data_IF_956956771441
#
_entry.id   IF_956956771441
#
_cell.length_a   1.000
_cell.length_b   1.000
_cell.length_c   1.000
_cell.angle_alpha   90.00
_cell.angle_beta   90.00
_cell.angle_gamma   90.00
#
_symmetry.space_group_name_H-M   'P 1'
#
loop_
_entity.id
_entity.type
_entity.pdbx_description
1 polymer ?
#
# COMPACT_ATOMS: atom_id res chain seq x y z
N UNK A 1 -17.74 25.61 34.61
CA UNK A 1 -17.46 24.18 33.90
C UNK A 1 -17.46 23.26 34.68
N UNK A 2 -17.63 22.20 33.49
CA UNK A 2 -17.99 20.83 33.80
C UNK A 2 -17.26 20.03 34.54
N UNK A 3 -17.48 19.21 35.51
CA UNK A 3 -16.03 18.99 36.35
C UNK A 3 -15.49 17.91 35.37
N UNK A 4 -14.14 17.58 36.09
CA UNK A 4 -13.49 16.71 35.09
C UNK A 4 -13.78 15.31 35.31
N UNK A 5 -14.85 14.73 35.82
CA UNK A 5 -15.26 13.35 35.93
C UNK A 5 -16.36 13.26 34.87
N UNK A 6 -17.17 14.31 34.64
CA UNK A 6 -18.56 14.64 34.08
C UNK A 6 -17.73 14.31 32.48
N UNK A 7 -16.83 15.03 32.01
CA UNK A 7 -15.95 14.80 30.71
C UNK A 7 -15.34 13.55 30.43
N UNK A 8 -14.61 13.36 31.28
CA UNK A 8 -14.37 11.65 31.42
C UNK A 8 -15.56 10.66 31.33
N UNK A 9 -16.37 10.70 32.02
CA UNK A 9 -17.92 10.22 31.41
C UNK A 9 -18.20 10.29 29.84
N UNK A 10 -18.29 11.46 29.63
CA UNK A 10 -18.34 11.89 28.34
C UNK A 10 -17.72 11.10 27.14
N UNK A 11 -16.55 11.15 27.05
CA UNK A 11 -15.43 10.88 26.57
C UNK A 11 -15.68 9.30 26.52
N UNK A 12 -15.68 8.60 27.82
CA UNK A 12 -15.60 7.41 27.75
C UNK A 12 -17.11 6.68 26.88
N UNK A 13 -18.01 7.14 26.82
CA UNK A 13 -19.57 7.11 26.35
C UNK A 13 -19.19 6.81 24.80
N UNK A 14 -18.66 7.99 24.44
CA UNK A 14 -18.04 8.05 22.64
C UNK A 14 -17.19 7.10 22.34
N UNK A 15 -16.41 7.02 23.40
CA UNK A 15 -15.52 6.00 22.47
C UNK A 15 -15.77 5.02 22.15
N UNK A 16 -16.91 4.30 23.23
CA UNK A 16 -17.36 2.80 23.67
C UNK A 16 -18.76 3.03 22.80
N UNK A 17 -19.29 3.62 22.43
CA UNK A 17 -20.53 3.50 21.12
C UNK A 17 -19.71 4.00 19.86
N UNK A 18 -19.11 4.68 19.20
CA UNK A 18 -18.20 4.96 18.39
C UNK A 18 -17.41 3.73 17.98
N UNK A 19 -17.12 3.40 19.19
CA UNK A 19 -16.24 2.01 18.72
C UNK A 19 -16.49 0.83 18.05
N UNK A 20 -17.67 0.42 19.36
CA UNK A 20 -18.88 -0.68 18.82
C UNK A 20 -19.56 -0.29 17.73
N UNK A 21 -20.00 1.16 17.21
CA UNK A 21 -20.99 1.34 15.93
C UNK A 21 -19.57 1.16 14.44
N UNK A 22 -19.14 1.30 14.41
CA UNK A 22 -17.70 1.53 13.85
C UNK A 22 -17.00 0.31 13.42
N UNK A 23 -17.26 -0.62 14.87
CA UNK A 23 -16.08 -1.69 14.56
C UNK A 23 -16.19 -2.68 13.56
N UNK A 24 -17.10 -3.20 13.50
CA UNK A 24 -17.06 -3.88 12.20
C UNK A 24 -16.52 -3.22 10.68
N UNK A 25 -16.50 -2.27 10.65
CA UNK A 25 -15.92 -1.77 9.35
C UNK A 25 -14.43 -1.90 9.79
N UNK A 26 -14.18 -0.95 10.71
CA UNK A 26 -12.72 -1.37 10.95
C UNK A 26 -12.20 -2.13 11.53
N UNK A 27 -13.24 -3.63 11.34
CA UNK A 27 -12.52 -5.08 11.45
C UNK A 27 -11.65 -5.31 9.74
N UNK A 28 -12.84 -4.84 8.84
CA UNK A 28 -12.48 -5.15 7.27
C UNK A 28 -11.44 -4.56 7.08
N UNK A 29 -11.17 -3.08 7.45
CA UNK A 29 -10.56 -2.83 6.55
C UNK A 29 -9.06 -3.24 7.22
N UNK A 30 -9.04 -3.31 8.81
CA UNK A 30 -7.73 -3.74 9.37
C UNK A 30 -7.54 -5.38 9.24
N UNK A 31 -8.54 -5.92 8.53
CA UNK A 31 -7.74 -7.68 7.90
C UNK A 31 -7.04 -7.14 6.95
N UNK A 32 -7.86 -6.48 5.87
CA UNK A 32 -7.61 -6.16 4.56
C UNK A 32 -6.19 -5.94 4.57
N UNK A 33 -6.22 -4.34 5.11
CA UNK A 33 -5.14 -4.17 5.50
C UNK A 33 -3.73 -4.50 5.87
N UNK A 34 -4.05 -5.53 6.74
CA UNK A 34 -2.77 -6.53 7.25
C UNK A 34 -2.13 -7.25 6.47
N UNK A 35 -3.56 -7.92 5.58
CA UNK A 35 -2.92 -9.12 4.49
C UNK A 35 -2.36 -8.18 2.92
N UNK A 36 -2.36 -6.75 2.85
CA UNK A 36 -2.10 -6.14 1.90
C UNK A 36 -0.43 -5.78 1.73
N UNK A 37 -0.38 -5.55 3.56
CA UNK A 37 1.17 -5.00 3.79
C UNK A 37 2.32 -6.18 3.38
N UNK A 38 1.46 -7.37 3.04
CA UNK A 38 2.93 -8.65 2.08
C UNK A 38 1.99 -9.19 1.14
N UNK A 39 1.69 -8.13 0.41
CA UNK A 39 0.59 -8.89 -0.94
C UNK A 39 1.89 -9.37 -1.61
N UNK A 40 2.86 -8.83 -2.24
CA UNK A 40 3.63 -9.59 -2.81
C UNK A 40 4.26 -10.77 -2.70
N UNK A 41 4.60 -10.92 -1.10
CA UNK A 41 4.94 -12.13 -0.76
C UNK A 41 4.13 -12.81 -0.70
N UNK A 42 2.71 -12.62 -0.50
CA UNK A 42 1.52 -13.68 -0.76
C UNK A 42 1.18 -14.33 -2.22
N UNK A 43 1.44 -13.04 -2.91
CA UNK A 43 1.28 -13.39 -4.42
C UNK A 43 2.83 -14.41 -4.66
N UNK A 44 3.78 -14.59 -4.44
CA UNK A 44 4.72 -15.37 -4.74
C UNK A 44 4.48 -16.94 -4.01
N UNK A 45 3.99 -16.75 -3.04
CA UNK A 45 3.49 -17.91 -2.61
C UNK A 45 2.37 -18.58 -2.64
N UNK A 46 1.43 -17.96 -3.39
CA UNK A 46 -0.21 -18.34 -4.01
C UNK A 46 0.34 -18.69 -5.33
N UNK A 47 1.10 -18.01 -6.16
CA UNK A 47 0.96 -18.40 -7.87
C UNK A 47 2.78 -18.82 -7.54
N UNK A 48 3.57 -19.75 -7.36
CA UNK A 48 4.97 -19.58 -7.28
C UNK A 48 5.23 -19.98 -8.77
N UNK A 49 4.41 -20.72 -9.53
CA UNK A 49 4.68 -21.13 -11.41
C UNK A 49 4.79 -20.01 -11.92
N UNK A 50 4.35 -18.55 -11.35
CA UNK A 50 4.29 -17.27 -12.46
C UNK A 50 5.83 -16.33 -11.84
N UNK A 51 6.59 -16.92 -11.03
CA UNK A 51 7.71 -16.49 -10.61
C UNK A 51 9.55 -17.23 -10.72
N UNK A 52 10.30 -16.88 -10.81
CA UNK A 52 11.49 -17.91 -11.35
C UNK A 52 11.95 -18.57 -10.48
N UNK A 53 12.46 -19.97 -10.43
CA UNK A 53 12.65 -21.00 -9.85
C UNK A 53 14.28 -20.70 -8.70
N UNK A 54 15.03 -20.32 -9.39
CA UNK A 54 16.02 -19.59 -9.84
C UNK A 54 16.23 -18.41 -9.54
N UNK A 55 17.07 -17.55 -7.93
CA UNK A 55 17.29 -16.03 -8.26
C UNK A 55 18.29 -16.12 -9.08
N UNK A 56 18.20 -14.64 -9.88
CA UNK A 56 18.60 -14.33 -10.91
C UNK A 56 19.29 -12.39 -10.59
N UNK A 57 20.57 -12.89 -10.46
CA UNK A 57 21.35 -11.64 -10.52
C UNK A 57 20.64 -10.73 -11.57
N UNK A 58 21.21 -8.91 -11.59
CA UNK A 58 20.87 -7.98 -12.57
C UNK A 58 22.06 -8.57 -13.57
N UNK A 59 22.84 -8.73 -13.76
CA UNK A 59 23.71 -8.95 -14.50
C UNK A 59 23.96 -10.26 -15.58
N UNK A 60 22.77 -10.86 -15.27
CA UNK A 60 22.34 -12.23 -15.75
C UNK A 60 21.42 -12.43 -16.52
N UNK A 61 20.46 -11.49 -16.49
CA UNK A 61 19.17 -11.20 -16.63
C UNK A 61 19.16 -11.12 -18.85
N UNK A 62 18.46 -11.72 -19.16
CA UNK A 62 18.18 -11.66 -20.72
C UNK A 62 17.71 -10.01 -20.61
N UNK A 63 17.94 -9.61 -22.40
CA UNK A 63 17.47 -8.67 -22.58
C UNK A 63 15.84 -9.05 -22.34
N UNK A 64 15.24 -7.44 -22.29
CA UNK A 64 13.41 -7.53 -21.95
C UNK A 64 13.09 -7.45 -23.10
N UNK A 65 13.86 -7.03 -24.64
CA UNK A 65 13.22 -6.77 -25.75
C UNK A 65 13.19 -8.28 -26.77
N UNK A 66 14.10 -8.81 -25.99
CA UNK A 66 13.80 -10.82 -26.21
C UNK A 66 12.61 -11.46 -25.63
N UNK A 67 12.14 -11.62 -24.50
CA UNK A 67 11.35 -11.84 -23.69
C UNK A 67 9.76 -10.81 -24.84
N UNK A 68 9.87 -9.72 -24.74
CA UNK A 68 9.27 -8.78 -25.61
C UNK A 68 8.84 -9.66 -26.93
N UNK A 69 10.24 -9.74 -27.73
CA UNK A 69 9.72 -10.22 -29.11
C UNK A 69 9.31 -11.96 -29.02
N UNK A 70 9.66 -12.41 -28.26
CA UNK A 70 9.17 -13.97 -28.07
C UNK A 70 7.45 -14.09 -27.73
N UNK A 71 6.92 -13.42 -26.82
CA UNK A 71 5.55 -13.28 -26.74
C UNK A 71 4.91 -12.75 -27.58
N UNK A 72 5.27 -11.50 -28.70
CA UNK A 72 4.43 -11.15 -29.81
C UNK A 72 4.57 -12.19 -31.54
N UNK A 73 5.71 -13.06 -31.16
CA UNK A 73 5.76 -13.94 -32.04
C UNK A 73 4.66 -14.60 -31.97
N UNK A 74 4.49 -15.02 -30.91
CA UNK A 74 3.38 -16.41 -30.15
C UNK A 74 1.69 -15.56 -30.13
N UNK A 75 1.90 -14.08 -30.54
CA UNK A 75 0.76 -13.54 -30.50
C UNK A 75 0.96 -12.11 -31.21
N UNK A 76 0.89 -12.44 -32.75
CA UNK A 76 1.34 -11.25 -33.22
C UNK A 76 0.12 -9.90 -33.25
N UNK A 77 -1.08 -10.27 -32.49
CA UNK A 77 -1.91 -9.02 -33.00
C UNK A 77 -2.09 -8.33 -31.32
N UNK A 78 -0.69 -9.05 -30.48
CA UNK A 78 -1.61 -8.49 -28.57
C UNK A 78 -0.42 -6.79 -28.77
N UNK A 79 -1.19 -5.82 -27.97
CA UNK A 79 -0.46 -4.85 -27.59
C UNK A 79 -0.36 -4.69 -26.04
N UNK A 80 1.13 -4.55 -26.22
CA UNK A 80 1.96 -4.46 -25.05
C UNK A 80 1.57 -3.48 -24.59
N UNK A 81 1.45 -2.76 -23.68
CA UNK A 81 0.85 -1.26 -22.67
C UNK A 81 2.07 -1.26 -22.18
N UNK A 82 2.68 -2.13 -21.16
CA UNK A 82 3.74 -1.74 -20.49
C UNK A 82 4.20 -2.94 -19.87
N UNK A 83 5.67 -2.71 -19.12
CA UNK A 83 6.47 -4.04 -18.73
C UNK A 83 7.08 -3.37 -17.40
N UNK A 84 6.53 -4.26 -16.70
CA UNK A 84 7.23 -4.31 -15.27
C UNK A 84 8.58 -4.71 -14.77
N UNK A 85 9.62 -4.58 -14.74
CA UNK A 85 11.04 -4.87 -14.20
C UNK A 85 10.91 -6.00 -13.25
N UNK A 86 11.74 -6.83 -12.91
CA UNK A 86 11.41 -7.89 -11.74
C UNK A 86 12.41 -6.87 -10.74
N UNK A 87 11.85 -6.49 -9.66
CA UNK A 87 12.12 -6.12 -7.98
C UNK A 87 13.52 -6.44 -7.38
N UNK A 88 12.95 -7.53 -7.56
CA UNK A 88 14.67 -8.66 -7.10
C UNK A 88 14.94 -9.77 -7.59
N UNK A 89 15.95 -10.47 -7.01
CA UNK A 89 16.71 -11.56 -7.91
C UNK A 89 15.28 -12.86 -8.06
N UNK A 90 14.52 -12.59 -7.12
CA UNK A 90 13.05 -13.57 -7.28
C UNK A 90 11.94 -13.46 -8.27
N UNK A 91 11.66 -11.78 -8.72
CA UNK A 91 10.76 -11.50 -9.50
C UNK A 91 10.96 -11.74 -10.86
N UNK A 92 9.43 -11.95 -11.43
CA UNK A 92 9.60 -11.82 -12.74
C UNK A 92 9.61 -10.81 -13.77
N UNK A 93 9.80 -11.00 -14.71
CA UNK A 93 9.60 -9.90 -15.56
C UNK A 93 8.06 -10.00 -16.07
N UNK A 94 7.73 -8.72 -16.20
CA UNK A 94 5.61 -8.83 -16.44
C UNK A 94 5.69 -7.86 -17.44
N UNK A 95 5.07 -8.49 -18.98
CA UNK A 95 3.97 -7.60 -19.94
C UNK A 95 2.91 -7.64 -19.59
N UNK A 96 2.20 -6.41 -19.89
CA UNK A 96 0.67 -5.88 -19.81
C UNK A 96 0.39 -5.81 -21.23
N UNK A 97 -0.32 -6.69 -21.52
CA UNK A 97 -0.89 -6.46 -22.57
C UNK A 97 -2.48 -6.53 -22.42
N UNK A 98 -3.76 -5.58 -23.27
CA UNK A 98 -4.71 -5.79 -22.64
C UNK A 98 -4.94 -6.15 -21.37
N UNK A 99 -6.00 -6.89 -21.00
CA UNK A 99 -6.77 -7.11 -19.35
C UNK A 99 -5.74 -8.31 -19.06
N UNK A 100 -4.49 -8.91 -19.32
CA UNK A 100 -3.84 -9.64 -19.03
C UNK A 100 -2.38 -9.37 -19.14
N UNK A 101 -1.91 -10.19 -17.70
CA UNK A 101 0.02 -9.70 -17.28
C UNK A 101 0.33 -11.02 -17.88
N UNK A 102 1.39 -10.96 -18.42
CA UNK A 102 2.32 -12.09 -18.74
C UNK A 102 3.43 -12.32 -18.37
N UNK A 103 3.95 -13.49 -17.68
CA UNK A 103 5.12 -13.46 -16.63
C UNK A 103 6.65 -14.27 -17.18
N UNK A 104 7.68 -13.47 -17.48
CA UNK A 104 8.59 -14.32 -17.55
C UNK A 104 9.73 -14.26 -16.78
N UNK A 105 11.03 -15.17 -16.54
CA UNK A 105 11.55 -15.71 -16.18
C UNK A 105 13.16 -14.69 -16.88
N UNK A 106 13.42 -13.69 -15.78
CA UNK A 106 14.44 -12.59 -16.46
C UNK A 106 15.70 -13.19 -16.81
N UNK A 107 15.86 -14.61 -15.95
CA UNK A 107 17.05 -15.20 -16.70
C UNK A 107 17.11 -15.93 -17.91
N UNK A 108 16.49 -16.30 -17.97
CA UNK A 108 15.95 -17.56 -19.70
C UNK A 108 15.20 -16.83 -20.20
N UNK A 109 14.51 -15.88 -19.93
CA UNK A 109 13.22 -15.46 -21.04
C UNK A 109 12.20 -15.87 -21.20
N UNK A 110 12.12 -17.56 -20.34
CA UNK A 110 11.34 -18.59 -20.57
C UNK A 110 9.73 -17.51 -20.15
N UNK A 111 8.63 -17.88 -20.95
CA UNK A 111 7.42 -17.77 -20.36
C UNK A 111 6.86 -18.45 -19.59
N UNK A 112 6.14 -18.28 -17.76
CA UNK A 112 6.27 -18.89 -17.28
C UNK A 112 4.46 -18.92 -17.00
N UNK A 113 3.64 -18.04 -17.41
CA UNK A 113 2.34 -17.83 -17.06
C UNK A 113 1.77 -16.76 -17.69
N UNK A 114 0.22 -16.61 -17.27
CA UNK A 114 -0.23 -15.41 -17.15
C UNK A 114 -1.19 -15.29 -16.49
N UNK A 115 -1.96 -14.24 -16.06
CA UNK A 115 -3.06 -13.99 -15.68
C UNK A 115 -3.92 -12.69 -15.53
N UNK A 116 -4.98 -12.69 -15.43
CA UNK A 116 -5.58 -11.34 -15.88
C UNK A 116 -5.19 -9.63 -14.45
N UNK A 117 -4.83 -9.01 -15.28
CA UNK A 117 -4.94 -7.53 -14.66
C UNK A 117 -6.07 -7.78 -13.54
N UNK A 118 -6.90 -7.97 -13.31
CA UNK A 118 -7.92 -7.32 -12.44
C UNK A 118 -8.66 -8.54 -12.37
N UNK A 119 -9.39 -8.41 -11.10
CA UNK A 119 -10.20 -9.77 -10.53
C UNK A 119 -9.49 -11.00 -9.38
N UNK A 120 -8.08 -10.55 -9.32
CA UNK A 120 -7.31 -11.65 -8.19
C UNK A 120 -7.64 -11.08 -6.77
N UNK A 121 -7.65 -12.05 -6.12
CA UNK A 121 -7.66 -12.18 -4.70
C UNK A 121 -7.10 -10.81 -4.03
N UNK A 122 -6.19 -9.87 -4.40
CA UNK A 122 -5.33 -8.63 -4.53
C UNK A 122 -6.32 -7.85 -4.50
N UNK A 123 -6.79 -7.51 -6.23
CA UNK A 123 -8.05 -6.67 -6.15
C UNK A 123 -9.39 -6.68 -5.23
N UNK A 124 -9.84 -8.24 -5.10
CA UNK A 124 -10.43 -8.01 -3.93
C UNK A 124 -10.25 -7.30 -2.93
N UNK A 125 -9.06 -7.40 -2.08
CA UNK A 125 -8.57 -6.61 -0.77
C UNK A 125 -8.27 -5.67 -1.15
N UNK A 126 -7.89 -4.97 -2.22
CA UNK A 126 -7.50 -3.69 -2.22
C UNK A 126 -9.39 -2.60 -2.08
N UNK A 127 -10.24 -3.79 -2.83
CA UNK A 127 -11.21 -2.75 -2.84
C UNK A 127 -12.63 -2.82 -2.22
N UNK A 128 -11.88 -4.00 -0.99
CA UNK A 128 -12.52 -4.22 -0.06
C UNK A 128 -11.81 -3.04 1.73
N UNK A 129 -10.82 -2.78 1.06
CA UNK A 129 -9.78 -1.87 1.87
C UNK A 129 -9.73 -0.66 1.58
N UNK A 130 -10.23 0.25 0.08
CA UNK A 130 -10.49 1.36 0.00
C UNK A 130 -12.01 1.92 -0.22
N UNK A 131 -12.67 0.89 -0.44
CA UNK A 131 -14.40 1.26 -0.68
C UNK A 131 -15.11 -0.15 0.02
N UNK A 132 -15.25 -1.09 0.83
CA UNK A 132 -15.95 -1.89 0.98
C UNK A 132 -16.54 -2.62 -0.38
N UNK A 133 -15.76 -2.75 -1.39
CA UNK A 133 -16.52 -3.40 -2.66
C UNK A 133 -17.66 -2.24 -3.13
N UNK A 134 -18.14 -1.40 -2.67
CA UNK A 134 -19.21 0.00 -2.72
C UNK A 134 -18.49 1.42 -3.89
N UNK A 135 -18.19 0.96 -4.40
CA UNK A 135 -17.25 2.29 -5.54
C UNK A 135 -17.74 3.56 -3.95
N UNK A 136 -17.70 4.58 -4.72
CA UNK A 136 -17.65 6.05 -3.83
C UNK A 136 -18.03 6.33 -2.42
N UNK A 137 -19.66 5.41 -2.18
CA UNK A 137 -20.17 5.42 -1.34
C UNK A 137 -19.37 4.49 -0.20
N UNK A 138 -19.00 3.66 -0.24
CA UNK A 138 -17.77 2.95 0.30
C UNK A 138 -16.77 3.30 1.06
N UNK A 139 -16.06 4.36 0.00
CA UNK A 139 -15.15 4.86 -0.07
C UNK A 139 -15.28 5.89 0.83
N UNK A 140 -16.39 7.15 1.02
CA UNK A 140 -16.78 7.82 1.85
C UNK A 140 -17.01 7.04 3.11
N UNK A 141 -17.26 6.11 3.46
CA UNK A 141 -17.52 5.09 4.94
C UNK A 141 -15.99 4.42 5.36
N UNK A 142 -14.99 4.24 4.16
CA UNK A 142 -13.95 3.74 4.71
C UNK A 142 -13.01 4.98 5.47
N UNK A 143 -13.60 6.31 4.60
CA UNK A 143 -12.83 7.94 5.24
C UNK A 143 -13.39 7.90 5.97
N UNK A 144 -14.51 8.12 6.63
CA UNK A 144 -15.10 8.27 8.06
C UNK A 144 -14.95 7.66 9.41
N UNK A 145 -14.74 6.24 8.77
CA UNK A 145 -13.77 5.39 9.50
C UNK A 145 -12.86 5.34 9.84
N UNK A 146 -11.97 5.75 8.82
CA UNK A 146 -10.84 6.29 9.39
C UNK A 146 -10.66 7.42 10.14
N UNK A 147 -11.36 8.65 9.78
CA UNK A 147 -11.19 9.28 10.59
C UNK A 147 -11.99 9.46 12.47
N UNK A 148 -12.54 8.51 12.92
CA UNK A 148 -13.19 7.52 13.60
C UNK A 148 -12.22 6.88 14.19
N UNK A 149 -11.38 6.09 13.88
CA UNK A 149 -10.12 5.65 14.40
C UNK A 149 -8.76 6.66 15.00
N UNK A 150 -8.82 7.81 13.96
CA UNK A 150 -8.23 8.57 14.71
C UNK A 150 -8.69 9.30 16.52
N UNK A 151 -9.74 9.56 16.06
CA UNK A 151 -10.68 10.08 17.16
C UNK A 151 -10.45 9.10 18.63
N UNK A 152 -10.84 7.65 18.14
CA UNK A 152 -10.82 6.35 19.45
C UNK A 152 -8.86 6.20 19.82
N UNK A 153 -8.24 6.71 19.26
CA UNK A 153 -6.76 6.24 18.93
C UNK A 153 -6.64 8.09 20.31
N UNK A 154 -7.01 8.86 20.06
CA UNK A 154 -6.27 10.30 20.63
C UNK A 154 -7.39 9.75 22.07
N UNK A 155 -8.71 9.68 21.88
CA UNK A 155 -9.96 9.55 23.28
C UNK A 155 -9.17 8.34 23.81
N UNK A 156 -8.67 7.15 23.55
CA UNK A 156 -8.14 6.15 24.06
C UNK A 156 -6.95 6.58 25.14
N UNK A 157 -6.16 7.33 24.46
CA UNK A 157 -5.03 7.48 25.03
C UNK A 157 -5.20 8.76 26.30
N UNK A 158 -6.25 9.54 25.82
CA UNK A 158 -6.53 10.69 27.08
C UNK A 158 -6.92 9.66 28.36
N UNK A 159 -7.91 8.75 27.93
CA UNK A 159 -8.85 7.42 29.14
C UNK A 159 -7.54 7.21 29.80
N UNK A 160 -6.67 6.26 28.54
CA UNK A 160 -5.58 5.74 29.34
C UNK A 160 -5.37 6.42 30.42
N UNK A 161 -4.30 7.88 30.28
CA UNK A 161 -3.24 8.52 31.00
C UNK A 161 -3.43 8.45 32.18
N UNK A 162 -4.54 8.79 33.26
CA UNK A 162 -4.80 8.44 34.71
C UNK A 162 -4.58 6.89 35.37
N UNK A 163 -4.93 6.09 34.10
CA UNK A 163 -4.88 4.18 34.65
C UNK A 163 -3.80 3.83 34.50
N UNK A 164 -2.89 4.37 33.67
CA UNK A 164 -1.40 4.14 32.98
C UNK A 164 -1.02 2.34 33.21
N UNK A 165 -1.81 2.09 32.47
CA UNK A 165 -2.61 0.28 32.12
C UNK A 165 -0.64 0.46 31.30
N UNK A 166 -0.21 -0.51 31.46
CA UNK A 166 1.18 -0.85 30.77
C UNK A 166 1.19 -2.08 30.24
N UNK A 167 1.17 -3.15 31.31
CA UNK A 167 0.94 -4.09 31.74
C UNK A 167 -0.28 -4.79 31.94
N UNK A 168 -0.18 -6.11 31.95
CA UNK A 168 -0.82 -7.38 32.35
C UNK A 168 -0.76 -7.57 33.92
N UNK A 169 -1.94 -7.55 34.52
CA UNK A 169 -1.90 -7.89 35.93
C UNK A 169 -2.34 -9.56 36.13
N UNK A 170 -1.67 -10.36 36.91
CA UNK A 170 -1.44 -11.37 37.36
C UNK A 170 -2.80 -11.88 38.08
N UNK A 171 -3.39 -13.15 37.89
CA UNK A 171 -4.82 -13.23 38.29
C UNK A 171 -5.91 -13.01 38.30
N UNK A 172 -5.71 -11.84 37.33
CA UNK A 172 -7.19 -10.56 36.78
C UNK A 172 -8.27 -11.52 36.11
N UNK A 173 -9.64 -11.15 36.58
CA UNK A 173 -10.48 -11.47 36.01
C UNK A 173 -10.51 -11.03 34.64
N UNK A 174 -11.27 -12.01 33.81
CA UNK A 174 -11.78 -12.14 32.48
C UNK A 174 -11.66 -10.65 31.78
N UNK A 175 -12.46 -9.83 32.78
CA UNK A 175 -12.50 -8.37 32.18
C UNK A 175 -11.67 -7.73 32.27
N UNK A 176 -11.25 -7.66 33.01
CA UNK A 176 -9.82 -6.85 33.82
C UNK A 176 -8.78 -7.02 33.00
N UNK A 177 -8.33 -8.32 32.51
CA UNK A 177 -7.80 -8.91 31.05
C UNK A 177 -8.22 -8.62 30.09
N UNK A 178 -9.00 -8.15 29.54
CA UNK A 178 -9.56 -7.79 28.48
C UNK A 178 -9.29 -5.91 28.22
N UNK A 179 -9.63 -5.45 29.63
CA UNK A 179 -9.33 -4.04 29.80
C UNK A 179 -8.14 -3.69 29.42
N UNK A 180 -6.78 -4.52 30.17
CA UNK A 180 -4.98 -4.30 29.93
C UNK A 180 -4.87 -4.55 28.47
N UNK A 181 -5.25 -5.72 28.18
CA UNK A 181 -4.91 -5.76 26.50
C UNK A 181 -5.40 -4.67 25.79
N UNK A 182 -6.66 -4.38 26.12
CA UNK A 182 -7.04 -3.26 25.40
C UNK A 182 -6.20 -1.92 24.87
N UNK A 183 -5.99 -2.18 26.51
CA UNK A 183 -4.93 -0.59 26.43
C UNK A 183 -3.79 -0.63 26.59
N UNK A 184 -2.76 -1.70 26.76
CA UNK A 184 -1.63 -2.19 26.82
C UNK A 184 -1.54 -1.60 24.68
N UNK A 185 -2.50 -2.95 24.35
CA UNK A 185 -2.51 -2.61 22.81
C UNK A 185 -2.95 -1.48 21.78
N UNK A 186 -3.56 -0.29 22.87
CA UNK A 186 -3.75 0.80 22.07
C UNK A 186 -2.60 1.48 22.28
N UNK A 187 -1.85 1.11 23.99
CA UNK A 187 -1.02 2.45 23.94
C UNK A 187 0.45 2.60 22.89
N UNK A 188 0.80 0.81 22.82
CA UNK A 188 2.05 0.82 21.85
C UNK A 188 1.51 0.87 20.31
N UNK A 189 0.45 0.81 19.69
CA UNK A 189 -0.14 0.46 18.61
C UNK A 189 -0.48 2.64 18.10
N UNK A 190 -0.78 3.30 18.99
CA UNK A 190 -1.37 4.90 18.75
C UNK A 190 -0.75 5.21 17.37
N UNK A 191 0.61 5.27 18.01
CA UNK A 191 1.42 6.24 17.08
C UNK A 191 1.17 6.04 15.52
N UNK A 192 1.67 4.63 15.44
CA UNK A 192 1.79 3.84 14.32
C UNK A 192 0.78 4.13 13.64
N UNK A 193 -0.60 3.86 14.24
CA UNK A 193 -2.01 3.80 14.25
C UNK A 193 -2.50 5.13 13.57
N UNK A 194 -1.91 5.99 14.08
CA UNK A 194 -2.42 7.57 13.98
C UNK A 194 -1.49 7.63 12.14
N UNK A 195 -0.16 7.54 12.41
CA UNK A 195 0.58 7.46 11.01
C UNK A 195 -0.07 7.10 9.66
N UNK A 196 -0.27 5.50 10.02
CA UNK A 196 -1.19 4.97 8.87
C UNK A 196 -2.33 5.48 9.03
N UNK A 197 -3.05 5.83 10.03
CA UNK A 197 -4.50 6.44 9.39
C UNK A 197 -4.64 7.89 8.66
N UNK A 198 -3.35 8.69 9.03
CA UNK A 198 -3.18 9.94 8.58
C UNK A 198 -3.12 9.85 7.01
N UNK A 199 -2.11 8.85 6.73
CA UNK A 199 -1.37 8.55 5.15
C UNK A 199 -2.67 8.20 4.25
N UNK A 200 -3.32 7.13 5.29
CA UNK A 200 -4.54 6.80 4.43
C UNK A 200 -5.62 7.55 3.97
N UNK A 201 -5.95 8.62 5.02
CA UNK A 201 -6.81 9.69 4.48
C UNK A 201 -6.19 10.80 3.73
N UNK A 202 -4.69 11.36 3.52
CA UNK A 202 -4.20 11.90 2.36
C UNK A 202 -4.09 11.14 0.91
N UNK A 203 -3.59 9.70 1.22
CA UNK A 203 -3.93 8.50 -0.48
C UNK A 203 -5.32 9.42 -0.77
N UNK A 204 -6.22 9.03 -0.07
CA UNK A 204 -7.32 9.80 -0.63
C UNK A 204 -7.64 11.10 -1.65
N UNK A 205 -7.05 12.39 -1.13
CA UNK A 205 -7.55 13.27 -1.09
C UNK A 205 -6.18 14.54 -1.59
N UNK A 206 -5.14 13.57 -1.23
CA UNK A 206 -3.72 14.73 -1.24
C UNK A 206 -2.83 13.72 -2.17
N UNK A 207 -3.43 14.24 -3.64
CA UNK A 207 -2.72 13.10 -5.25
C UNK A 207 -1.62 14.26 -5.64
N UNK A 208 -0.81 13.80 -5.41
CA UNK A 208 0.15 14.86 -6.80
C UNK A 208 -0.17 15.17 -8.40
N UNK A 209 0.64 16.05 -8.21
CA UNK A 209 0.25 16.20 -10.13
C UNK A 209 0.88 14.96 -10.89
N UNK A 210 0.23 14.22 -11.19
CA UNK A 210 1.24 13.07 -12.13
C UNK A 210 1.69 13.86 -13.18
N UNK A 211 2.83 13.97 -14.05
CA UNK A 211 3.42 14.37 -14.83
C UNK A 211 2.91 14.01 -15.99
N UNK A 212 2.77 14.66 -16.56
CA UNK A 212 2.29 14.88 -17.81
C UNK A 212 2.77 14.35 -19.27
N UNK A 213 2.58 13.68 -19.66
CA UNK A 213 3.78 12.87 -21.16
C UNK A 213 4.14 14.01 -22.05
N UNK A 214 5.06 14.93 -22.23
CA UNK A 214 5.19 15.92 -23.11
C UNK A 214 4.98 15.18 -24.93
N UNK A 215 4.91 15.49 -25.93
CA UNK A 215 4.35 15.42 -26.91
C UNK A 215 5.30 15.22 -27.77
N UNK A 216 5.63 14.28 -28.55
CA UNK A 216 6.31 14.18 -29.68
C UNK A 216 6.59 14.26 -30.53
N UNK A 217 7.82 15.27 -30.66
CA UNK A 217 7.80 16.59 -32.01
C UNK A 217 8.54 15.68 -33.69
N UNK A 218 9.23 14.93 -32.80
CA UNK A 218 10.54 14.06 -34.02
C UNK A 218 10.15 12.69 -33.73
N UNK A 219 9.74 12.43 -35.25
CA UNK A 219 9.64 10.83 -35.69
C UNK A 219 10.36 11.15 -36.41
N UNK A 220 11.08 9.32 -36.51
CA UNK A 220 11.95 8.51 -37.03
C UNK A 220 10.81 7.55 -37.76
N UNK A 221 11.88 6.06 -38.87
CA UNK A 221 11.47 5.36 -39.28
C UNK A 221 11.58 4.15 -38.62
N UNK A 222 12.09 4.42 -37.27
CA UNK A 222 12.38 2.66 -36.45
C UNK A 222 12.36 3.24 -34.88
N UNK A 223 11.99 2.75 -33.89
CA UNK A 223 11.72 2.77 -33.02
C UNK A 223 13.15 2.27 -32.37
N UNK A 224 13.68 3.08 -31.03
CA UNK A 224 14.90 2.47 -30.01
C UNK A 224 13.88 1.40 -29.37
N UNK A 225 14.81 0.38 -28.77
CA UNK A 225 14.58 -0.51 -28.07
C UNK A 225 14.12 -0.59 -26.86
N UNK A 226 13.08 -1.33 -25.73
CA UNK A 226 12.81 -1.36 -25.10
C UNK A 226 14.18 -1.15 -23.43
N UNK A 227 15.17 -2.14 -23.98
CA UNK A 227 16.47 -2.13 -23.51
C UNK A 227 17.38 -0.54 -23.49
N UNK A 228 17.41 -0.08 -24.66
CA UNK A 228 17.91 1.02 -24.89
C UNK A 228 17.40 2.58 -24.19
N UNK A 229 15.49 2.12 -24.19
CA UNK A 229 14.83 3.09 -23.33
C UNK A 229 15.07 3.14 -21.98
N UNK A 230 15.25 2.05 -21.29
CA UNK A 230 15.60 1.87 -19.91
C UNK A 230 17.17 2.17 -19.80
N UNK A 231 17.92 2.24 -20.26
CA UNK A 231 19.60 2.69 -20.58
C UNK A 231 19.44 4.38 -20.14
N UNK A 232 19.23 4.75 -21.30
CA UNK A 232 18.90 6.73 -21.27
C UNK A 232 18.37 6.39 -20.05
N UNK A 233 17.24 6.25 -19.50
CA UNK A 233 16.43 6.73 -18.82
C UNK A 233 16.93 6.28 -17.60
N UNK A 234 17.97 5.59 -17.37
CA UNK A 234 18.71 5.28 -16.03
C UNK A 234 20.07 6.10 -16.07
N UNK A 235 20.72 6.61 -17.16
CA UNK A 235 21.56 7.89 -17.35
C UNK A 235 20.81 8.94 -17.16
N UNK A 236 19.98 9.71 -17.45
CA UNK A 236 19.00 10.58 -17.50
C UNK A 236 18.98 10.87 -16.15
N UNK A 237 18.83 9.76 -15.01
CA UNK A 237 18.92 10.20 -13.35
C UNK A 237 19.87 8.90 -12.85
N UNK A 238 20.98 9.20 -12.65
CA UNK A 238 21.95 8.97 -12.18
C UNK A 238 21.70 8.34 -10.92
N UNK A 239 21.74 6.87 -10.24
CA UNK A 239 21.69 6.32 -9.23
C UNK A 239 20.22 6.01 -8.48
N UNK A 240 19.03 6.21 -10.05
CA UNK A 240 17.88 5.70 -9.99
C UNK A 240 17.77 3.89 -10.83
N UNK A 241 16.78 3.32 -10.51
CA UNK A 241 16.81 2.06 -11.06
C UNK A 241 15.50 1.92 -12.24
N UNK A 242 15.42 1.49 -13.33
CA UNK A 242 13.73 1.49 -13.51
C UNK A 242 13.40 0.22 -13.04
N UNK A 243 11.96 0.75 -12.59
CA UNK A 243 10.91 -0.08 -12.21
C UNK A 243 10.08 -0.59 -13.14
N UNK A 244 9.69 0.34 -13.80
CA UNK A 244 8.53 -0.05 -15.16
C UNK A 244 8.49 0.43 -16.48
N UNK A 245 8.46 0.43 -17.39
CA UNK A 245 8.23 1.22 -18.71
C UNK A 245 7.03 1.29 -19.34
N UNK A 246 6.08 2.21 -19.44
CA UNK A 246 5.46 2.31 -20.29
C UNK A 246 4.86 2.65 -21.76
N UNK A 247 4.53 1.52 -22.72
CA UNK A 247 5.25 1.65 -24.14
C UNK A 247 4.41 2.89 -24.94
N UNK A 248 4.36 3.78 -25.93
CA UNK A 248 3.72 4.35 -26.66
C UNK A 248 2.87 3.58 -27.00
N UNK A 249 1.45 3.43 -27.25
CA UNK A 249 0.64 3.02 -27.85
C UNK A 249 0.49 3.35 -29.12
N UNK A 250 -0.84 3.00 -29.73
CA UNK A 250 -1.03 3.58 -31.23
C UNK A 250 -0.87 5.21 -31.38
N UNK A 251 -1.04 5.50 -30.12
CA UNK A 251 -0.68 7.12 -30.37
C UNK A 251 0.46 7.65 -30.87
N UNK A 252 0.80 7.60 -32.13
CA UNK A 252 2.24 7.96 -33.00
C UNK A 252 3.17 9.36 -32.09
N UNK A 253 2.59 10.20 -30.74
CA UNK A 253 2.96 11.10 -30.03
C UNK A 253 3.25 11.00 -28.58
N UNK A 254 2.93 9.96 -28.52
CA UNK A 254 3.26 9.39 -27.42
C UNK A 254 4.78 8.92 -26.71
N UNK A 255 5.37 9.47 -26.16
CA UNK A 255 6.51 8.54 -25.75
C UNK A 255 6.58 7.66 -24.71
N UNK A 256 7.92 6.94 -24.45
CA UNK A 256 7.97 6.26 -23.86
C UNK A 256 8.09 7.04 -22.31
N UNK A 257 7.20 6.17 -21.09
CA UNK A 257 7.51 6.82 -19.99
C UNK A 257 7.97 5.57 -19.78
N UNK A 258 9.18 6.05 -18.61
CA UNK A 258 10.13 4.95 -17.76
C UNK A 258 10.03 5.25 -16.50
N UNK A 259 9.45 4.60 -15.44
CA UNK A 259 9.37 4.93 -13.94
C UNK A 259 10.52 4.27 -13.66
N UNK A 260 11.23 4.86 -12.76
CA UNK A 260 12.19 4.97 -12.16
C UNK A 260 12.11 4.98 -9.95
N UNK A 261 13.40 4.10 -9.74
CA UNK A 261 12.82 4.15 -8.31
C UNK A 261 14.35 4.97 -7.59
N UNK A 262 14.78 5.51 -6.89
CA UNK A 262 16.16 5.07 -5.86
C UNK A 262 15.54 4.61 -4.90
N UNK A 263 17.36 4.02 -3.93
CA UNK A 263 17.23 3.22 -3.06
C UNK A 263 16.44 3.87 -1.80
N UNK A 264 16.30 4.96 -1.74
CA UNK A 264 15.58 5.86 -0.51
C UNK A 264 14.24 5.99 -0.79
N UNK A 265 13.72 5.76 -1.99
CA UNK A 265 11.87 5.76 -2.39
C UNK A 265 11.40 5.09 -1.49
N UNK A 266 12.14 4.01 -1.06
CA UNK A 266 11.22 2.95 -0.15
C UNK A 266 10.09 1.98 -1.13
N UNK A 267 9.75 2.24 -1.99
CA UNK A 267 8.85 2.17 -3.37
C UNK A 267 9.41 1.34 -4.24
N UNK A 268 9.39 -0.02 -4.56
CA UNK A 268 9.92 -0.87 -5.84
C UNK A 268 9.12 -0.33 -7.17
N UNK A 269 7.92 0.25 -6.88
CA UNK A 269 7.50 0.87 -7.87
C UNK A 269 8.35 2.30 -8.87
N UNK A 270 8.98 2.72 -8.07
CA UNK A 270 9.67 3.79 -8.64
C UNK A 270 8.49 5.26 -8.21
N UNK A 271 9.32 6.35 -8.01
CA UNK A 271 8.98 7.51 -8.03
C UNK A 271 9.18 8.89 -8.74
N UNK A 272 10.33 8.68 -9.30
CA UNK A 272 11.01 9.14 -10.54
C UNK A 272 10.12 9.25 -11.80
N UNK A 273 10.21 9.82 -12.77
CA UNK A 273 9.80 9.31 -14.27
C UNK A 273 11.26 10.10 -14.95
N UNK A 274 11.10 9.58 -16.25
CA UNK A 274 11.56 10.10 -17.85
C UNK A 274 10.77 9.44 -18.83
N UNK A 275 10.32 10.33 -19.45
CA UNK A 275 9.77 11.20 -20.80
C UNK A 275 10.88 10.80 -21.86
N UNK A 276 10.44 10.09 -22.96
CA UNK A 276 11.88 9.68 -23.81
C UNK A 276 11.08 9.50 -25.25
N UNK A 277 12.00 10.57 -26.19
CA UNK A 277 11.22 10.08 -28.04
C UNK A 277 11.68 8.85 -28.07
N UNK A 278 10.43 7.91 -28.86
CA UNK A 278 10.64 6.61 -28.95
C UNK A 278 11.17 6.11 -30.14
N UNK A 279 11.55 7.49 -30.73
CA UNK A 279 12.31 7.16 -32.58
C UNK A 279 13.47 7.78 -31.77
N UNK A 280 13.90 8.74 -31.31
CA UNK A 280 15.21 9.16 -31.28
C UNK A 280 15.97 9.20 -29.75
N UNK A 281 15.03 8.43 -29.09
CA UNK A 281 16.19 8.33 -27.58
C UNK A 281 16.30 9.50 -26.69
N UNK A 282 15.71 10.82 -27.18
CA UNK A 282 16.25 12.05 -26.68
C UNK A 282 15.23 11.79 -25.06
N UNK A 283 16.21 12.53 -24.23
CA UNK A 283 14.92 12.48 -22.72
C UNK A 283 13.95 13.84 -23.01
N UNK A 284 12.81 13.63 -23.11
CA UNK A 284 12.11 14.99 -23.47
C UNK A 284 11.96 15.57 -21.75
N UNK A 285 11.77 14.89 -20.96
CA UNK A 285 11.57 15.12 -19.19
C UNK A 285 11.96 14.40 -18.47
N UNK A 286 12.13 14.48 -17.46
CA UNK A 286 12.10 13.89 -16.14
C UNK A 286 11.64 14.94 -14.86
N UNK A 287 11.12 13.82 -14.06
CA UNK A 287 11.17 14.26 -13.01
C UNK A 287 11.48 13.01 -11.79
N UNK A 288 12.13 14.13 -10.95
CA UNK A 288 12.88 13.38 -9.59
C UNK A 288 12.47 13.42 -8.15
N UNK A 289 12.08 12.01 -7.67
CA UNK A 289 11.70 12.00 -6.09
C UNK A 289 12.63 12.70 -5.51
N UNK A 290 14.08 13.27 -5.99
CA UNK A 290 15.23 13.89 -4.80
C UNK A 290 14.31 15.37 -4.57
N UNK A 291 13.53 15.96 -5.90
CA UNK A 291 13.42 17.33 -6.45
C UNK A 291 12.02 17.60 -5.72
N UNK A 292 12.07 18.67 -6.03
CA UNK A 292 10.13 19.54 -5.51
C UNK A 292 10.20 19.61 -3.69
N UNK A 293 9.10 20.67 -3.41
CA UNK A 293 8.95 20.52 -2.14
C UNK A 293 8.73 19.48 -0.99
N UNK A 294 8.66 19.75 0.39
CA UNK A 294 8.33 18.83 1.19
C UNK A 294 6.57 18.48 0.60
N UNK A 295 6.02 19.08 0.73
CA UNK A 295 4.77 18.71 0.14
C UNK A 295 4.66 17.40 -0.92
N UNK A 296 5.26 17.77 -2.08
CA UNK A 296 5.35 16.91 -3.15
C UNK A 296 5.86 15.60 -2.77
N UNK A 297 6.95 15.94 -2.17
CA UNK A 297 7.96 14.13 -1.71
C UNK A 297 6.93 13.47 -0.65
N UNK A 298 6.21 14.23 0.38
CA UNK A 298 5.09 13.66 1.77
C UNK A 298 4.14 12.76 0.26
N UNK A 299 3.81 13.60 -0.42
CA UNK A 299 2.76 12.94 -1.88
C UNK A 299 3.21 11.84 -2.18
N UNK A 300 4.41 11.77 -3.32
CA UNK A 300 4.92 10.71 -3.67
C UNK A 300 5.78 9.42 -2.13
N UNK A 301 5.60 10.14 -0.57
CA UNK A 301 6.36 8.92 0.03
C UNK A 301 4.75 8.24 0.59
N UNK A 302 3.61 8.81 0.84
CA UNK A 302 2.38 8.63 1.62
C UNK A 302 2.20 7.21 0.93
N UNK A 303 1.98 6.45 0.05
CA UNK A 303 1.86 5.21 -0.12
C UNK A 303 2.09 4.38 1.03
N UNK A 304 4.05 4.57 0.40
CA UNK A 304 5.46 3.90 1.56
C UNK A 304 4.82 3.56 2.54
N UNK A 305 4.67 4.78 3.32
CA UNK A 305 4.51 5.25 4.56
C UNK A 305 2.95 4.60 5.40
N UNK A 306 2.33 4.59 4.82
CA UNK A 306 0.74 4.14 4.68
C UNK A 306 0.97 2.68 4.74
N UNK A 307 1.70 2.21 4.27
CA UNK A 307 1.75 0.41 3.45
C UNK A 307 3.25 -0.19 4.74
N UNK A 308 4.02 0.87 5.56
CA UNK A 308 4.95 0.50 6.03
C UNK A 308 6.55 0.22 4.85
N UNK A 309 6.43 0.74 3.94
CA UNK A 309 7.37 0.20 2.41
C UNK A 309 8.28 0.99 3.09
N UNK A 310 8.28 1.92 3.31
CA UNK A 310 9.67 3.34 3.34
C UNK A 310 10.82 2.69 4.53
N UNK A 311 10.79 2.38 5.61
CA UNK A 311 11.66 1.45 5.55
C UNK A 311 11.91 -0.08 5.58
N UNK A 312 11.09 -0.70 4.31
CA UNK A 312 11.87 -1.79 4.41
C UNK A 312 11.30 -2.52 4.83
N UNK A 313 11.75 -4.12 5.33
CA UNK A 313 10.72 -5.18 5.87
C UNK A 313 10.48 -4.46 7.28
N UNK A 314 11.33 -4.23 7.97
CA UNK A 314 11.19 -3.80 9.41
C UNK A 314 10.01 -2.98 9.71
N UNK A 315 9.43 -2.12 9.42
CA UNK A 315 8.59 -1.09 9.14
C UNK A 315 7.50 -1.45 8.50
N UNK A 316 7.58 -3.00 7.45
CA UNK A 316 6.44 -3.42 7.29
C UNK A 316 5.70 -4.46 8.66
N UNK A 317 6.46 -4.99 8.82
CA UNK A 317 6.71 -6.00 10.02
C UNK A 317 5.55 -4.70 11.46
N UNK A 318 5.90 -3.69 11.70
CA UNK A 318 5.33 -2.39 12.04
C UNK A 318 4.15 -2.44 11.96
N UNK A 319 3.71 -2.07 10.24
CA UNK A 319 2.28 -2.05 10.40
C UNK A 319 1.26 -3.49 10.56
N UNK A 320 2.27 -4.97 10.42
CA UNK A 320 1.48 -5.65 10.19
C UNK A 320 1.07 -6.15 11.68
N UNK A 321 1.90 -5.36 12.70
CA UNK A 321 1.94 -5.81 14.22
C UNK A 321 0.64 -4.21 14.61
N UNK A 322 1.04 -3.57 14.00
CA UNK A 322 -0.02 -2.33 14.24
C UNK A 322 -1.45 -2.78 13.91
N UNK A 323 -2.02 -3.50 12.67
CA UNK A 323 -3.00 -3.92 12.18
C UNK A 323 -3.50 -4.81 13.26
N UNK A 324 -2.72 -6.25 13.48
CA UNK A 324 -2.67 -7.33 14.71
C UNK A 324 -3.27 -6.29 16.43
N UNK A 325 -2.70 -5.61 16.34
CA UNK A 325 -2.76 -4.60 17.70
C UNK A 325 -4.09 -3.99 17.65
N UNK A 326 -4.66 -3.30 16.48
CA UNK A 326 -6.29 -2.45 16.06
C UNK A 326 -6.89 -3.67 16.34
N UNK A 327 -7.26 -5.37 15.58
CA UNK A 327 -7.70 -6.26 15.56
C UNK A 327 -8.19 -6.23 17.01
N UNK A 328 -6.75 -6.97 18.01
CA UNK A 328 -7.30 -7.12 19.06
C UNK A 328 -7.88 -5.88 19.69
N UNK A 329 -7.96 -4.83 19.64
CA UNK A 329 -8.36 -3.84 20.09
C UNK A 329 -9.84 -3.84 20.08
N UNK A 330 -10.12 -3.55 18.60
CA UNK A 330 -11.49 -4.10 18.38
C UNK A 330 -12.57 -5.20 18.75
N UNK A 331 -11.68 -6.52 19.18
CA UNK A 331 -12.00 -7.69 19.51
C UNK A 331 -12.51 -7.59 21.57
N UNK A 332 -11.00 -6.66 21.84
CA UNK A 332 -11.50 -6.68 23.51
C UNK A 332 -12.41 -5.70 23.81
N UNK A 333 -12.65 -4.16 22.52
CA UNK A 333 -13.36 -3.34 23.09
C UNK A 333 -15.10 -3.69 23.07
N UNK A 334 -15.33 -5.15 22.27
CA UNK A 334 -16.76 -5.68 21.84
C UNK A 334 -16.81 -6.57 23.53
N UNK A 335 -16.14 -7.03 23.31
CA UNK A 335 -16.19 -7.89 25.02
C UNK A 335 -16.11 -7.02 25.85
N UNK A 336 -15.40 -5.82 26.39
CA UNK A 336 -15.64 -5.19 27.30
C UNK A 336 -16.96 -3.74 27.17
N UNK A 337 -17.77 -3.56 25.96
CA UNK A 337 -18.79 -3.16 25.55
C UNK A 337 -20.02 -3.85 26.14
N UNK A 338 -19.86 -5.41 25.53
CA UNK A 338 -21.19 -6.65 25.92
C UNK A 338 -21.12 -6.93 27.68
N UNK A 339 -19.87 -7.12 28.05
CA UNK A 339 -19.76 -7.17 29.70
C UNK A 339 -19.84 -5.89 30.56
N UNK A 340 -20.78 -5.24 30.67
CA UNK A 340 -20.84 -4.36 31.52
C UNK A 340 -21.00 -4.67 32.74
N UNK A 341 -20.68 -3.79 33.78
CA UNK A 341 -21.44 -4.03 34.77
C UNK A 341 -22.89 -3.99 35.13
N UNK A 342 -23.33 -4.47 35.47
CA UNK A 342 -24.85 -4.56 35.74
C UNK A 342 -24.84 -3.32 36.84
N UNK A 343 -25.93 -2.53 36.60
CA UNK A 343 -26.20 -1.41 37.79
C UNK A 343 -27.01 -2.44 38.91
N UNK A 344 -25.89 -2.28 39.63
CA UNK A 344 -26.66 -2.79 40.97
C UNK A 344 -27.33 -1.86 41.61
N UNK A 345 -28.93 -2.12 41.56
CA UNK A 345 -29.98 -2.00 42.40
C UNK A 345 -29.33 -1.59 43.81
N UNK A 346 -29.15 -0.41 44.34
CA UNK A 346 -28.65 -0.13 45.89
C UNK A 346 -29.71 -1.32 46.66
N UNK A 347 -28.89 -2.18 47.46
CA UNK A 347 -29.45 -2.91 48.27
C UNK A 347 -30.03 -2.14 49.27
N UNK A 348 -31.40 -1.52 49.12
CA UNK A 348 -31.64 -1.18 50.86
C UNK A 348 -31.42 -1.85 52.03
N UNK A 349 -30.46 -1.13 52.51
CA UNK A 349 -30.64 -1.41 53.95
C UNK A 349 -32.13 -1.39 54.80
N UNK A 350 -32.16 -2.22 55.27
CA UNK A 350 -33.17 -1.94 56.40
C UNK A 350 -32.06 -2.51 57.37
#
# INVERSE_FOLDING_TARGET
MPSKNKIRSILLWLHRWTGALAGLVILVITVTGGILVFEYTLQQWLRPDLYPKQATAKNQRVPVAESLAMFLEKRPSAQVQGIRLPRDERDALVLFSGTQAAYFDPGSGEFLGERPRSGGWEQTMIKLHVNLQQGAVGGTIVVVTTGIIIGLALTGLWLWWPLRITGFRRGASFRRFNLDLHSVAGLYSSLFLLVISISGITLRYLHGEHPQPPPVIERGDHRITVDEAIRIAESALPGARAASLELPGPNPRAPFRVQLSFPEDGSPAGRSVAFLNPFTGDVLETHSSREGTLLEKYQMAQLSIHTGATGGTVTRWIALLTCMALLLQVISGYVLWWKRPGSKTPEKIR
#
